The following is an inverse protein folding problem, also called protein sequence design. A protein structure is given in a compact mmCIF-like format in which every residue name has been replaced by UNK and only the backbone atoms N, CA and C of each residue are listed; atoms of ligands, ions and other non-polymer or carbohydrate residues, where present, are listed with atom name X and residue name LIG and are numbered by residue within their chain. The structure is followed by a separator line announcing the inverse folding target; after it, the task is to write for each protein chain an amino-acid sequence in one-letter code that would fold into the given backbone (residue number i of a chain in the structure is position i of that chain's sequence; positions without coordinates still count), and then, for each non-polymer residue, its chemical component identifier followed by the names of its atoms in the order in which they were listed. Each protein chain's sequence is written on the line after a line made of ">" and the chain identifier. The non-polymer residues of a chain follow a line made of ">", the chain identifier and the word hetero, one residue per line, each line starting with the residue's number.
data_IF_633040856473
#
_entry.id   IF_633040856473
#
_cell.length_a   1.000
_cell.length_b   1.000
_cell.length_c   1.000
_cell.angle_alpha   90.00
_cell.angle_beta   90.00
_cell.angle_gamma   90.00
#
_symmetry.space_group_name_H-M   'P 1'
#
loop_
_entity.id
_entity.type
_entity.pdbx_description
1 polymer ?
#
# COMPACT_ATOMS: atom_id res chain seq x y z
N UNK A 1 -25.47 -18.01 8.22
CA UNK A 1 -24.13 -17.07 7.96
C UNK A 1 -24.66 -15.79 7.44
N UNK A 2 -24.68 -14.76 8.21
CA UNK A 2 -24.74 -13.38 7.63
C UNK A 2 -24.16 -13.31 6.26
N UNK A 3 -24.66 -13.06 5.63
CA UNK A 3 -24.23 -12.87 4.23
C UNK A 3 -23.59 -10.91 4.89
N UNK A 4 -22.51 -10.96 4.23
CA UNK A 4 -21.52 -8.76 4.54
C UNK A 4 -22.04 -8.80 3.63
N UNK A 5 -23.00 -7.55 3.41
CA UNK A 5 -23.65 -6.80 2.55
C UNK A 5 -22.30 -6.62 1.35
N UNK A 6 -22.49 -6.57 0.64
CA UNK A 6 -21.01 -6.51 -0.58
C UNK A 6 -20.83 -4.74 -0.93
N UNK A 7 -20.48 -4.16 -0.44
CA UNK A 7 -19.89 -2.38 -0.09
C UNK A 7 -19.33 -2.36 -1.41
N UNK A 8 -19.68 -1.84 -2.33
CA UNK A 8 -19.35 -1.25 -3.58
C UNK A 8 -18.47 -0.25 -3.57
N UNK A 9 -18.17 0.31 -2.27
CA UNK A 9 -17.34 1.60 -2.29
C UNK A 9 -16.10 0.88 -1.73
N UNK A 10 -15.68 -0.27 -0.91
CA UNK A 10 -14.49 -0.89 -0.17
C UNK A 10 -13.60 -1.17 -1.11
N UNK A 11 -12.27 -0.67 -0.91
CA UNK A 11 -10.96 -0.88 -1.61
C UNK A 11 -10.26 -2.43 -0.87
N UNK A 12 -9.75 -3.11 -1.76
CA UNK A 12 -8.44 -3.91 -1.21
C UNK A 12 -7.13 -3.28 -0.97
N UNK A 13 -7.25 -3.05 0.56
CA UNK A 13 -6.66 -1.95 0.66
C UNK A 13 -6.08 -2.12 2.70
N UNK A 14 -6.31 -3.70 3.07
CA UNK A 14 -5.99 -4.04 4.06
C UNK A 14 -4.64 -3.75 4.60
N UNK A 15 -4.56 -3.16 5.98
CA UNK A 15 -3.12 -2.78 6.68
C UNK A 15 -2.30 -1.31 5.77
N UNK A 16 -2.98 -0.98 4.67
CA UNK A 16 -2.73 0.24 4.20
C UNK A 16 -2.32 1.86 4.88
N UNK A 17 -1.48 2.41 4.84
CA UNK A 17 -0.81 3.32 5.48
C UNK A 17 -1.32 4.43 4.83
N UNK A 18 -0.82 6.01 5.64
CA UNK A 18 -0.62 6.93 4.85
C UNK A 18 -0.12 7.66 5.82
N UNK A 19 0.58 8.44 5.23
CA UNK A 19 1.81 9.19 6.08
C UNK A 19 2.19 10.67 6.20
N UNK A 20 2.52 11.28 7.19
CA UNK A 20 2.28 12.80 6.57
C UNK A 20 3.75 13.25 7.24
N UNK A 21 4.48 13.26 7.08
CA UNK A 21 5.85 14.53 7.66
C UNK A 21 5.84 16.15 7.43
N UNK A 22 5.84 16.25 8.64
CA UNK A 22 6.06 18.18 8.45
C UNK A 22 4.44 18.38 8.38
N UNK A 23 2.84 17.90 8.15
CA UNK A 23 2.31 18.09 8.07
C UNK A 23 1.73 18.06 6.48
N UNK A 24 2.76 17.68 5.81
CA UNK A 24 2.51 17.64 4.51
C UNK A 24 2.92 16.04 4.04
N UNK A 25 1.48 15.76 3.23
CA UNK A 25 0.99 13.79 2.87
C UNK A 25 3.07 13.92 2.13
N UNK A 26 3.29 12.37 2.67
CA UNK A 26 4.77 11.56 2.06
C UNK A 26 4.30 9.99 1.63
N UNK A 27 3.14 9.55 1.82
CA UNK A 27 2.60 8.72 0.94
C UNK A 27 1.32 8.58 1.10
N UNK A 28 0.91 8.44 -0.29
CA UNK A 28 -0.79 8.92 -0.71
C UNK A 28 -1.77 7.78 -0.50
N UNK A 29 -2.76 8.02 -0.24
CA UNK A 29 -3.99 7.74 -0.97
C UNK A 29 -3.98 8.18 -2.36
N UNK A 30 -4.05 6.96 -3.52
CA UNK A 30 -4.28 7.08 -4.78
C UNK A 30 -5.89 7.69 -4.80
N UNK A 31 -6.58 7.36 -4.35
CA UNK A 31 -8.09 7.76 -4.64
C UNK A 31 -9.17 6.85 -5.15
N UNK A 32 -10.05 7.96 -5.81
CA UNK A 32 -11.31 7.04 -7.03
C UNK A 32 -11.51 8.18 -8.07
N UNK A 33 -10.82 7.58 -8.89
CA UNK A 33 -10.66 8.37 -10.29
C UNK A 33 -12.22 8.28 -11.38
N UNK A 34 -12.39 7.64 -10.61
CA UNK A 34 -13.80 6.99 -11.70
C UNK A 34 -14.49 6.45 -10.65
N UNK A 35 -16.03 6.19 -11.13
CA UNK A 35 -16.70 5.36 -10.56
C UNK A 35 -17.46 4.54 -11.51
N UNK A 36 -18.14 4.88 -13.03
CA UNK A 36 -18.78 3.92 -13.71
C UNK A 36 -18.23 4.47 -15.31
N UNK A 37 -16.89 5.17 -15.41
CA UNK A 37 -16.83 6.27 -16.78
C UNK A 37 -15.56 4.90 -17.14
N UNK A 38 -14.63 4.52 -16.37
CA UNK A 38 -14.23 3.12 -16.82
C UNK A 38 -13.58 2.14 -16.13
N UNK A 39 -14.27 1.02 -16.03
CA UNK A 39 -14.37 -0.07 -14.75
C UNK A 39 -12.58 -0.79 -14.90
N UNK A 40 -12.18 -0.83 -16.12
CA UNK A 40 -10.58 -0.96 -16.08
C UNK A 40 -9.92 0.23 -14.68
N UNK A 41 -9.93 1.25 -14.87
CA UNK A 41 -9.36 2.29 -14.08
C UNK A 41 -10.12 1.96 -12.70
N UNK A 42 -11.64 1.82 -12.39
CA UNK A 42 -11.49 1.40 -11.37
C UNK A 42 -11.24 0.38 -10.81
N UNK A 43 -11.67 -0.35 -11.40
CA UNK A 43 -10.64 -1.75 -10.75
C UNK A 43 -8.84 -1.71 -10.72
N UNK A 44 -8.21 -0.96 -11.58
CA UNK A 44 -6.97 0.25 -10.90
C UNK A 44 -7.24 0.51 -9.38
N UNK A 45 -7.42 1.72 -9.59
CA UNK A 45 -8.33 2.30 -8.16
C UNK A 45 -8.00 1.73 -6.85
N UNK A 46 -9.10 0.40 -6.83
CA UNK A 46 -9.73 -0.41 -6.05
C UNK A 46 -8.23 -1.63 -5.89
N UNK A 47 -8.05 -1.92 -6.72
CA UNK A 47 -6.63 -2.60 -6.38
C UNK A 47 -5.90 -2.83 -4.98
N UNK A 48 -5.08 -3.61 -4.73
CA UNK A 48 -4.05 -4.08 -3.64
C UNK A 48 -2.55 -3.13 -3.66
N UNK A 49 -2.34 -3.20 -5.36
CA UNK A 49 -1.25 -2.65 -6.15
C UNK A 49 -1.45 -0.78 -5.72
N UNK A 50 -2.19 -0.48 -5.67
CA UNK A 50 -2.66 0.85 -5.65
C UNK A 50 -2.73 1.79 -3.66
N UNK A 51 -2.89 0.50 -3.26
CA UNK A 51 -2.74 1.32 -1.26
C UNK A 51 -1.47 0.67 -0.80
N UNK A 52 -0.65 1.45 -0.08
CA UNK A 52 0.69 1.35 0.78
C UNK A 52 0.53 0.14 1.68
N UNK A 53 0.50 -1.07 0.93
CA UNK A 53 0.56 -2.19 1.71
C UNK A 53 1.28 -3.27 0.95
N UNK A 54 1.37 -4.28 1.82
CA UNK A 54 2.48 -5.76 1.24
C UNK A 54 1.55 -7.06 1.10
N UNK A 55 1.37 -7.59 -0.25
CA UNK A 55 1.14 -8.74 -0.15
C UNK A 55 1.91 -9.59 -0.39
N UNK A 56 1.28 -10.80 -0.87
CA UNK A 56 2.42 -12.31 -1.19
C UNK A 56 2.58 -11.92 -2.98
N UNK A 57 3.64 -12.44 -3.77
CA UNK A 57 4.06 -11.70 -5.21
C UNK A 57 3.23 -12.18 -5.85
N UNK A 58 2.83 -14.35 -5.28
CA UNK A 58 2.19 -14.54 -6.22
C UNK A 58 0.56 -13.96 -6.16
N UNK A 59 -0.19 -13.36 -5.25
CA UNK A 59 -1.66 -13.09 -5.04
C UNK A 59 -1.59 -11.43 -5.85
N UNK A 60 -1.23 -11.00 -6.43
CA UNK A 60 -1.12 -9.34 -6.47
C UNK A 60 -2.17 -8.99 -7.57
N UNK A 61 -1.64 -10.04 -8.61
CA UNK A 61 -3.16 -10.44 -10.11
C UNK A 61 -4.94 -10.83 -9.35
N UNK A 62 -4.70 -11.66 -8.37
CA UNK A 62 -5.92 -12.12 -8.14
C UNK A 62 -6.87 -10.48 -7.20
N UNK A 63 -6.00 -9.70 -6.57
CA UNK A 63 -6.56 -8.62 -5.82
C UNK A 63 -6.73 -7.39 -6.71
N UNK A 64 -6.33 -7.67 -8.21
CA UNK A 64 -6.81 -6.56 -9.26
C UNK A 64 -7.09 -6.59 -10.07
N UNK A 65 -7.77 -8.03 -10.25
CA UNK A 65 -8.84 -8.42 -11.50
C UNK A 65 -10.11 -8.77 -10.82
N UNK A 66 -11.22 -8.65 -11.12
CA UNK A 66 -12.67 -9.30 -11.87
C UNK A 66 -13.75 -8.63 -12.09
N UNK A 67 -14.02 -9.05 -13.27
CA UNK A 67 -15.23 -8.27 -14.21
C UNK A 67 -16.49 -7.80 -13.60
N UNK A 68 -17.16 -6.88 -14.19
CA UNK A 68 -18.93 -6.48 -13.38
C UNK A 68 -18.73 -5.28 -12.56
N UNK A 69 -19.97 -4.52 -13.26
CA UNK A 69 -20.37 -2.94 -13.27
C UNK A 69 -20.51 -3.10 -11.31
N UNK A 70 -20.16 -3.89 -10.42
CA UNK A 70 -20.01 -3.94 -8.91
C UNK A 70 -19.05 -4.39 -8.52
N UNK A 71 -18.23 -5.08 -9.34
CA UNK A 71 -16.74 -4.95 -8.79
C UNK A 71 -16.44 -5.91 -7.83
N UNK A 72 -16.82 -7.58 -8.48
CA UNK A 72 -16.54 -8.65 -7.89
C UNK A 72 -14.82 -9.00 -7.36
N UNK A 73 -14.05 -8.29 -6.74
CA UNK A 73 -12.98 -8.42 -6.14
C UNK A 73 -13.72 -10.14 -5.13
N UNK A 74 -11.98 -10.80 -5.82
CA UNK A 74 -12.24 -11.96 -5.39
C UNK A 74 -12.45 -12.30 -3.67
N UNK A 75 -11.89 -11.53 -3.40
CA UNK A 75 -11.65 -11.70 -1.62
C UNK A 75 -11.03 -10.63 -0.79
N UNK A 76 -11.39 -9.59 -0.30
CA UNK A 76 -11.21 -9.62 1.00
C UNK A 76 -9.97 -10.24 1.94
N UNK A 77 -8.77 -9.53 1.91
CA UNK A 77 -7.57 -10.55 2.98
C UNK A 77 -8.57 -9.99 4.39
N UNK A 78 -8.63 -11.08 5.25
CA UNK A 78 -9.06 -10.74 6.49
C UNK A 78 -7.47 -10.16 7.48
N UNK A 79 -8.12 -9.06 8.34
CA UNK A 79 -7.09 -8.53 9.14
C UNK A 79 -7.62 -8.76 10.54
N UNK A 80 -6.12 -9.29 11.35
CA UNK A 80 -6.31 -9.57 12.80
C UNK A 80 -5.03 -8.63 13.00
N UNK A 81 -5.53 -7.66 13.93
CA UNK A 81 -4.83 -6.78 15.10
C UNK A 81 -4.50 -7.51 16.20
N UNK A 82 -3.32 -7.54 16.46
CA UNK A 82 -2.10 -8.25 17.92
C UNK A 82 -1.98 -7.60 18.56
N UNK A 83 -1.62 -6.16 17.99
CA UNK A 83 -0.80 -5.08 18.66
C UNK A 83 -1.54 -4.05 18.76
N UNK A 84 -1.59 -3.18 19.76
CA UNK A 84 -2.33 -1.46 19.39
C UNK A 84 -2.02 -1.29 20.49
N UNK A 85 -0.73 -0.35 20.67
CA UNK A 85 -0.12 0.66 21.52
C UNK A 85 0.46 1.61 21.45
N UNK A 86 1.09 2.85 22.49
CA UNK A 86 1.28 3.72 22.25
C UNK A 86 2.85 3.64 21.23
N UNK A 87 3.13 4.10 20.47
CA UNK A 87 3.84 4.17 19.22
C UNK A 87 4.42 2.50 18.56
N UNK A 88 3.31 1.61 18.62
CA UNK A 88 3.46 0.51 17.94
C UNK A 88 1.72 -0.26 17.85
N UNK A 89 1.82 -0.75 16.26
CA UNK A 89 0.86 -1.26 16.15
C UNK A 89 0.99 -2.70 14.62
N UNK A 90 0.26 -3.84 15.96
CA UNK A 90 1.19 -5.10 14.47
C UNK A 90 -0.79 -5.40 14.17
N UNK A 91 -0.53 -5.89 12.85
CA UNK A 91 -1.59 -6.70 12.35
C UNK A 91 -1.13 -8.09 11.16
N UNK A 92 -1.92 -8.93 11.47
CA UNK A 92 -1.47 -9.90 10.32
C UNK A 92 -3.00 -9.73 9.06
N UNK A 93 -2.16 -9.69 8.44
CA UNK A 93 -3.08 -9.86 6.54
C UNK A 93 -3.18 -11.72 6.05
N UNK A 94 -4.26 -11.90 6.32
CA UNK A 94 -4.89 -13.31 5.63
C UNK A 94 -5.04 -13.48 4.57
N UNK A 95 -4.19 -13.96 3.65
CA UNK A 95 -4.79 -13.87 1.86
C UNK A 95 -5.37 -15.40 1.57
N UNK A 96 -5.90 -15.56 2.58
CA UNK A 96 -6.75 -17.36 2.64
C UNK A 96 -5.80 -18.32 2.75
N UNK A 97 -5.26 -18.00 3.78
CA UNK A 97 -3.72 -18.81 4.58
C UNK A 97 -2.45 -18.24 4.32
N UNK A 98 -1.94 -17.97 3.13
CA UNK A 98 -0.72 -17.07 2.87
C UNK A 98 -0.73 -15.85 3.96
N UNK A 99 0.19 -15.52 4.73
CA UNK A 99 -0.20 -14.56 6.10
C UNK A 99 0.90 -13.24 5.40
N UNK A 100 0.53 -12.03 5.75
CA UNK A 100 1.99 -11.29 6.11
C UNK A 100 0.94 -10.73 7.46
N UNK A 101 2.18 -10.35 8.21
CA UNK A 101 2.60 -9.62 9.76
C UNK A 101 3.16 -8.36 9.25
N UNK A 102 2.19 -7.38 9.63
CA UNK A 102 2.75 -6.01 9.14
C UNK A 102 2.98 -5.54 10.83
N UNK A 103 4.63 -4.75 10.92
CA UNK A 103 4.54 -3.90 12.07
C UNK A 103 4.83 -2.52 12.01
N UNK A 104 4.22 -1.69 12.45
CA UNK A 104 4.44 -0.64 12.77
C UNK A 104 4.80 0.29 13.50
N UNK A 105 5.90 0.91 14.05
CA UNK A 105 6.76 1.59 15.16
C UNK A 105 6.62 2.85 14.69
N UNK A 106 7.05 3.51 15.24
CA UNK A 106 6.92 4.90 15.28
C UNK A 106 7.94 5.01 17.35
N UNK A 107 9.42 5.61 17.27
CA UNK A 107 10.32 5.55 18.27
C UNK A 107 11.38 6.36 17.68
N UNK A 108 11.89 7.14 18.75
CA UNK A 108 13.01 8.57 18.75
C UNK A 108 12.71 9.06 17.34
N UNK A 109 11.58 9.91 16.70
CA UNK A 109 11.04 10.60 15.78
C UNK A 109 11.39 9.84 14.52
N UNK A 110 11.21 8.30 14.86
CA UNK A 110 11.41 7.96 12.83
C UNK A 110 10.25 6.58 13.07
N UNK A 111 9.41 6.27 11.65
CA UNK A 111 8.51 5.50 11.59
C UNK A 111 9.26 4.09 11.11
N UNK A 112 8.99 3.18 11.42
CA UNK A 112 9.60 2.05 10.96
C UNK A 112 8.18 1.01 10.57
N UNK A 113 8.14 0.44 9.29
CA UNK A 113 7.36 -0.19 9.09
C UNK A 113 7.58 -1.65 8.47
N UNK A 114 7.37 -2.84 8.98
CA UNK A 114 8.13 -4.12 8.75
C UNK A 114 7.02 -5.13 8.12
N UNK A 115 7.16 -5.29 7.30
CA UNK A 115 6.42 -6.94 6.59
C UNK A 115 7.08 -7.99 6.58
N UNK A 116 6.19 -8.83 6.92
CA UNK A 116 7.00 -10.35 7.37
C UNK A 116 5.59 -11.59 6.92
N UNK A 117 6.67 -12.63 5.92
CA UNK A 117 5.24 -13.77 5.29
C UNK A 117 5.85 -14.46 5.06
N UNK A 118 5.30 -16.04 4.62
CA UNK A 118 5.46 -16.64 4.06
C UNK A 118 6.02 -17.19 2.80
N UNK A 119 7.14 -16.69 2.53
CA UNK A 119 7.52 -16.55 1.31
C UNK A 119 7.50 -15.04 0.40
N UNK A 120 7.97 -14.69 -1.03
CA UNK A 120 7.99 -13.43 -1.48
C UNK A 120 7.03 -12.57 -1.32
N UNK A 121 7.45 -11.42 -1.04
CA UNK A 121 6.27 -10.13 -0.63
C UNK A 121 6.54 -9.09 -1.88
N UNK A 122 5.50 -8.15 -2.40
CA UNK A 122 5.51 -7.15 -2.38
C UNK A 122 5.16 -5.85 -1.50
N UNK A 123 5.83 -4.93 -1.59
CA UNK A 123 4.60 -4.01 -0.56
C UNK A 123 4.88 -2.32 -1.92
N UNK A 124 3.96 -1.71 -1.63
CA UNK A 124 3.82 -0.78 -2.54
C UNK A 124 3.69 0.62 -1.78
N UNK A 125 4.27 2.04 -2.20
CA UNK A 125 4.26 3.04 -1.23
C UNK A 125 4.15 4.24 -2.24
N UNK A 126 2.53 5.18 -2.48
CA UNK A 126 2.70 6.11 -3.75
C UNK A 126 2.74 7.43 -2.82
N UNK A 127 3.78 8.31 -3.83
CA UNK A 127 3.85 9.59 -3.88
C UNK A 127 3.84 10.57 -4.84
N UNK A 128 3.62 11.77 -4.37
CA UNK A 128 3.77 12.79 -5.52
C UNK A 128 4.85 13.93 -5.04
N UNK A 129 5.56 13.10 -4.36
CA UNK A 129 6.98 14.43 -4.18
C UNK A 129 8.27 13.47 -5.13
N UNK A 130 8.80 14.80 -5.54
CA UNK A 130 10.43 14.22 -6.21
C UNK A 130 11.02 13.85 -4.50
N UNK A 131 12.19 12.59 -5.36
CA UNK A 131 13.25 11.79 -4.73
C UNK A 131 14.07 11.56 -5.55
N UNK A 132 15.20 11.27 -5.04
CA UNK A 132 16.21 10.48 -5.63
C UNK A 132 16.84 9.13 -4.93
N UNK A 133 17.44 7.90 -5.55
CA UNK A 133 17.46 6.97 -5.47
C UNK A 133 19.15 6.33 -5.12
N UNK A 134 19.92 6.54 -3.85
CA UNK A 134 21.16 5.76 -3.79
C UNK A 134 20.91 4.23 -3.11
N UNK A 135 21.98 3.48 -3.83
CA UNK A 135 21.20 2.40 -2.90
C UNK A 135 20.22 1.73 -2.49
N UNK A 136 20.11 1.55 -1.68
CA UNK A 136 18.47 1.21 -0.72
C UNK A 136 18.00 2.45 0.12
N UNK A 137 18.41 3.47 0.02
CA UNK A 137 18.12 5.09 0.48
C UNK A 137 17.23 6.18 -0.78
N UNK A 138 16.05 6.59 -0.44
CA UNK A 138 14.97 7.34 -0.86
C UNK A 138 15.18 8.27 -0.03
N UNK A 139 16.18 9.63 -0.72
CA UNK A 139 16.00 10.79 -0.39
C UNK A 139 14.92 11.74 -0.54
N UNK A 140 13.72 12.78 -0.43
CA UNK A 140 12.75 13.52 -0.19
C UNK A 140 13.41 14.70 0.29
N UNK A 141 12.85 15.91 -0.14
CA UNK A 141 12.81 17.03 0.63
C UNK A 141 13.52 17.56 2.21
N UNK A 142 12.03 16.70 2.84
CA UNK A 142 12.08 16.57 4.40
C UNK A 142 11.96 15.42 4.86
N UNK A 143 12.34 14.30 4.84
CA UNK A 143 12.77 13.33 5.52
C UNK A 143 13.53 12.20 4.09
N UNK A 144 14.40 11.02 5.04
CA UNK A 144 14.36 9.99 3.65
C UNK A 144 14.08 8.64 4.41
N UNK A 145 14.13 7.91 3.20
CA UNK A 145 13.66 6.00 3.67
C UNK A 145 14.50 5.52 3.46
N UNK A 146 15.09 4.55 4.37
CA UNK A 146 16.24 3.37 4.43
C UNK A 146 14.79 2.62 3.82
N UNK A 147 15.60 1.67 3.14
CA UNK A 147 14.79 0.17 2.66
C UNK A 147 15.13 -0.95 2.71
N UNK A 148 14.87 -1.99 3.24
CA UNK A 148 15.37 -3.31 3.32
C UNK A 148 14.10 -4.31 2.46
N UNK A 149 14.85 -4.29 1.05
CA UNK A 149 14.11 -4.98 0.15
C UNK A 149 15.43 -5.83 -1.08
N UNK A 150 14.94 -6.57 -1.61
CA UNK A 150 15.81 -7.45 -2.73
C UNK A 150 15.57 -6.53 -4.13
N UNK A 151 14.70 -6.15 -4.15
CA UNK A 151 14.56 -5.05 -5.28
C UNK A 151 13.45 -3.98 -5.15
N UNK A 152 13.96 -2.90 -6.03
CA UNK A 152 13.20 -1.50 -5.74
C UNK A 152 13.10 -1.30 -7.22
N UNK A 153 11.91 -1.00 -7.57
CA UNK A 153 11.39 -0.56 -8.82
C UNK A 153 10.55 0.70 -8.34
N UNK A 154 10.37 1.78 -9.54
CA UNK A 154 9.30 2.75 -9.33
C UNK A 154 8.34 2.77 -11.01
N UNK A 155 7.23 3.22 -10.88
CA UNK A 155 6.33 3.43 -12.05
C UNK A 155 5.51 4.81 -11.86
N UNK A 156 5.79 5.64 -12.80
CA UNK A 156 4.36 6.83 -12.71
C UNK A 156 3.11 6.03 -12.43
N UNK A 157 2.15 6.54 -11.94
CA UNK A 157 0.75 6.17 -11.44
C UNK A 157 -0.49 7.41 -11.61
N UNK A 158 -1.38 7.27 -11.77
CA UNK A 158 -2.44 8.25 -11.74
C UNK A 158 -3.46 8.35 -10.32
N UNK A 159 -3.08 9.55 -9.42
CA UNK A 159 -3.33 10.06 -8.75
C UNK A 159 -5.00 10.87 -9.36
N UNK A 160 -5.62 10.78 -7.76
CA UNK A 160 -7.16 11.34 -7.92
C UNK A 160 -7.36 12.03 -6.92
N UNK A 161 -6.54 12.69 -6.32
CA UNK A 161 -6.97 13.47 -4.90
C UNK A 161 -8.70 14.02 -5.14
N UNK A 162 -9.18 14.72 -6.55
CA UNK A 162 -10.50 15.02 -6.13
C UNK A 162 -11.26 13.72 -7.88
N UNK A 163 -12.22 13.79 -7.24
CA UNK A 163 -13.48 12.75 -8.23
C UNK A 163 -13.14 13.13 -9.67
N UNK A 164 -13.15 12.37 -11.17
CA UNK A 164 -13.08 13.24 -12.09
C UNK A 164 -11.93 13.97 -12.25
N UNK A 165 -10.60 14.24 -11.23
CA UNK A 165 -9.60 14.69 -11.57
C UNK A 165 -8.43 13.66 -11.92
N UNK A 166 -7.72 13.35 -13.42
CA UNK A 166 -6.74 12.55 -13.32
C UNK A 166 -5.51 13.43 -13.58
N UNK A 167 -4.56 13.58 -12.24
CA UNK A 167 -3.53 14.14 -12.23
C UNK A 167 -2.37 12.89 -12.73
N UNK A 168 -1.27 12.54 -13.57
CA UNK A 168 -0.31 11.86 -13.82
C UNK A 168 0.91 11.91 -12.35
N UNK A 169 0.65 12.28 -11.22
CA UNK A 169 1.68 13.50 -10.44
C UNK A 169 2.23 12.05 -9.20
N UNK A 170 1.46 10.83 -9.26
CA UNK A 170 2.35 10.19 -8.33
C UNK A 170 3.35 8.95 -8.89
N UNK A 171 3.88 8.59 -8.19
CA UNK A 171 4.85 7.68 -8.32
C UNK A 171 4.64 6.50 -7.32
N UNK A 172 4.44 5.63 -7.41
CA UNK A 172 4.54 4.01 -7.27
C UNK A 172 5.27 3.92 -7.20
N UNK A 173 6.30 3.25 -5.64
CA UNK A 173 7.57 2.33 -5.37
C UNK A 173 6.74 1.12 -5.18
N UNK A 174 7.45 0.22 -6.04
CA UNK A 174 7.21 -1.18 -5.32
C UNK A 174 8.59 -1.57 -5.01
N UNK A 175 8.27 -2.50 -3.72
CA UNK A 175 9.73 -2.83 -3.23
C UNK A 175 9.39 -4.52 -3.25
N UNK A 176 10.18 -5.54 -3.59
CA UNK A 176 10.46 -7.30 -3.69
C UNK A 176 11.19 -7.63 -2.91
N UNK A 177 10.86 -8.49 -2.07
CA UNK A 177 11.92 -9.55 -1.35
C UNK A 177 11.00 -10.85 -1.01
N UNK A 178 12.20 -12.03 -0.94
CA UNK A 178 11.76 -13.48 -1.08
C UNK A 178 11.16 -13.41 0.32
N UNK A 179 11.38 -12.43 1.76
CA UNK A 179 10.87 -12.92 2.84
C UNK A 179 10.31 -11.97 4.09
N UNK A 180 11.54 -10.72 3.51
CA UNK A 180 10.66 -9.89 4.12
C UNK A 180 11.35 -8.13 3.81
N UNK A 181 10.30 -7.43 4.01
CA UNK A 181 10.07 -6.37 3.66
C UNK A 181 10.35 -4.94 4.66
N UNK A 182 11.34 -4.13 4.85
CA UNK A 182 11.25 -3.31 5.82
C UNK A 182 11.54 -1.55 4.95
N UNK A 183 10.90 -0.68 5.93
CA UNK A 183 11.41 0.41 5.59
C UNK A 183 11.03 1.82 6.86
N UNK A 184 12.30 2.33 6.84
CA UNK A 184 12.34 3.22 7.96
C UNK A 184 12.67 4.52 7.26
N UNK A 185 11.28 5.64 8.10
CA UNK A 185 11.54 6.82 7.47
C UNK A 185 12.33 7.82 8.62
N UNK A 186 13.21 8.09 8.34
CA UNK A 186 13.75 9.54 9.35
C UNK A 186 13.04 10.71 8.69
N UNK A 187 12.85 11.71 9.46
CA UNK A 187 12.66 12.87 9.21
C UNK A 187 14.16 13.96 9.07
N UNK A 188 14.28 14.87 8.15
CA UNK A 188 15.82 15.62 8.54
C UNK A 188 15.17 16.79 9.18
#
# INVERSE_FOLDING_TARGET
>A
MKQIKKQGHKHVDPGAVYISVNGKPAFLDLGTSSYTRSLEQRNIDRSISSHNTAVPTGLIRKYTTKSGYWGKLPAYPEIAVTTFEKGSFECVLDYNGEKVTRTITISGGQLEISDVGTGSLSAFYHTDKNFSIDGNILSFDDFTMTVTADEISTEECIYAARYGTLSSNATKITLKSNSAIKIQIKKL
#
